data_IF_541800948150
#
_entry.id   IF_541800948150
#
_cell.length_a   1.000
_cell.length_b   1.000
_cell.length_c   1.000
_cell.angle_alpha   90.00
_cell.angle_beta   90.00
_cell.angle_gamma   90.00
#
_symmetry.space_group_name_H-M   'P 1'
#
loop_
_entity.id
_entity.type
_entity.pdbx_description
1 polymer ?
#
# COMPACT_ATOMS: atom_id res chain seq x y z
N UNK A 1 -15.98 -7.79 45.90
CA UNK A 1 -15.35 -7.09 44.54
C UNK A 1 -14.65 -6.41 45.58
N UNK A 2 -12.98 -6.75 46.18
CA UNK A 2 -12.12 -5.97 46.19
C UNK A 2 -11.63 -4.94 44.82
N UNK A 3 -11.45 -4.31 45.19
CA UNK A 3 -10.72 -3.23 43.85
C UNK A 3 -9.60 -3.06 44.21
N UNK A 4 -8.68 -3.21 43.05
CA UNK A 4 -7.51 -2.79 43.34
C UNK A 4 -7.62 -1.09 43.63
N UNK A 5 -6.14 -0.48 44.49
CA UNK A 5 -5.77 0.91 44.20
C UNK A 5 -4.66 1.26 43.43
N UNK A 6 -4.85 2.30 42.80
CA UNK A 6 -4.19 2.62 41.55
C UNK A 6 -2.85 2.09 41.81
N UNK A 7 -2.31 2.57 42.69
CA UNK A 7 -0.74 1.82 43.10
C UNK A 7 -0.80 0.61 42.59
N UNK A 8 -1.53 -0.26 42.94
CA UNK A 8 -1.29 -1.90 42.36
C UNK A 8 -1.68 -2.06 41.16
N UNK A 9 -2.35 -1.36 40.41
CA UNK A 9 -2.62 -1.23 38.41
C UNK A 9 -1.58 -0.47 38.30
N UNK A 10 -0.95 0.21 38.90
CA UNK A 10 0.16 0.91 38.10
C UNK A 10 1.63 -0.28 38.33
N UNK A 11 1.33 -0.78 39.23
CA UNK A 11 2.44 -1.88 39.79
C UNK A 11 2.19 -2.79 38.93
N UNK A 12 1.38 -2.99 38.64
CA UNK A 12 0.76 -4.34 37.33
C UNK A 12 1.41 -3.98 36.25
N UNK A 13 0.82 -2.86 35.52
CA UNK A 13 1.28 -2.06 34.47
C UNK A 13 2.86 -2.58 33.88
N UNK A 14 3.87 -1.86 35.06
CA UNK A 14 4.94 -1.96 35.30
C UNK A 14 5.42 -3.41 35.03
N UNK A 15 4.62 -4.09 35.43
CA UNK A 15 5.42 -5.33 35.75
C UNK A 15 5.21 -5.95 34.13
N UNK A 16 3.96 -5.83 33.04
CA UNK A 16 3.44 -5.86 32.01
C UNK A 16 4.90 -5.34 31.13
N UNK A 17 5.38 -4.47 31.60
CA UNK A 17 5.92 -3.76 30.55
C UNK A 17 7.72 -4.52 30.84
N UNK A 18 8.09 -4.20 32.03
CA UNK A 18 9.09 -5.85 32.13
C UNK A 18 9.57 -6.82 31.81
N UNK A 19 7.77 -7.41 31.50
CA UNK A 19 8.07 -8.76 30.74
C UNK A 19 7.96 -8.46 28.72
N UNK A 20 8.40 -7.30 28.68
CA UNK A 20 8.87 -6.89 27.36
C UNK A 20 7.45 -7.33 26.24
N UNK A 21 6.06 -6.57 26.42
CA UNK A 21 4.89 -6.19 25.93
C UNK A 21 5.54 -5.12 25.49
N UNK A 22 5.29 -5.18 24.29
CA UNK A 22 5.65 -3.83 23.45
C UNK A 22 4.00 -3.04 22.65
N UNK A 23 3.11 -3.80 22.70
CA UNK A 23 2.10 -3.75 21.75
C UNK A 23 0.69 -2.91 22.64
N UNK A 24 0.44 -1.78 22.69
CA UNK A 24 0.43 -0.89 23.62
C UNK A 24 -1.49 -1.29 23.85
N UNK A 25 -1.95 -1.51 22.40
CA UNK A 25 -3.56 -2.36 22.92
C UNK A 25 -3.52 -3.89 23.27
N UNK A 26 -2.45 -4.46 23.28
CA UNK A 26 -2.26 -5.95 23.87
C UNK A 26 -2.16 -5.87 25.72
N UNK A 27 -1.15 -4.31 25.87
CA UNK A 27 -0.80 -4.29 27.36
C UNK A 27 -2.06 -3.78 28.02
N UNK A 28 -2.99 -3.17 27.29
CA UNK A 28 -4.24 -2.61 27.89
C UNK A 28 -5.10 -3.65 28.22
N UNK A 29 -5.36 -4.53 27.06
CA UNK A 29 -6.58 -5.53 27.23
C UNK A 29 -5.77 -6.71 28.07
N UNK A 30 -4.51 -7.22 28.45
CA UNK A 30 -4.26 -7.57 29.34
C UNK A 30 -4.00 -7.18 30.82
N UNK A 31 -3.76 -5.76 30.95
CA UNK A 31 -3.74 -5.02 32.19
C UNK A 31 -5.43 -5.46 32.60
N UNK A 32 -6.53 -4.93 31.95
CA UNK A 32 -7.67 -5.50 32.66
C UNK A 32 -8.05 -6.13 32.80
N UNK A 33 -7.63 -7.83 32.08
CA UNK A 33 -8.03 -9.20 32.54
C UNK A 33 -7.45 -9.97 33.48
N UNK A 34 -5.73 -9.14 34.02
CA UNK A 34 -4.68 -9.65 35.08
C UNK A 34 -5.48 -8.45 36.56
N UNK A 35 -5.67 -7.33 35.99
CA UNK A 35 -6.40 -6.52 37.28
C UNK A 35 -7.94 -7.65 37.60
N UNK A 36 -8.78 -7.76 36.59
CA UNK A 36 -9.98 -8.57 37.32
C UNK A 36 -9.16 -10.05 38.05
N UNK A 37 -8.77 -10.86 37.33
CA UNK A 37 -7.76 -12.04 38.07
C UNK A 37 -7.52 -11.99 39.49
N UNK A 38 -6.74 -10.82 39.75
CA UNK A 38 -6.35 -10.51 41.34
C UNK A 38 -7.59 -10.27 41.95
N UNK A 39 -8.50 -9.44 41.52
CA UNK A 39 -9.42 -9.03 42.60
C UNK A 39 -10.06 -10.48 42.54
N UNK A 40 -10.32 -11.35 41.77
CA UNK A 40 -11.27 -12.42 41.98
C UNK A 40 -10.55 -13.14 43.45
N UNK A 41 -9.29 -13.16 42.58
CA UNK A 41 -8.32 -13.83 44.01
C UNK A 41 -8.62 -13.19 45.24
N UNK A 42 -8.13 -12.20 45.50
CA UNK A 42 -8.38 -11.26 46.46
C UNK A 42 -9.90 -11.56 46.84
N UNK A 43 -10.88 -11.05 46.56
CA UNK A 43 -11.94 -11.63 46.72
C UNK A 43 -12.61 -13.12 47.49
N UNK A 44 -11.32 -14.42 47.55
CA UNK A 44 -11.60 -15.55 47.81
C UNK A 44 -10.17 -15.36 48.99
N UNK A 45 -9.85 -14.26 49.30
CA UNK A 45 -9.33 -14.06 50.31
C UNK A 45 -7.69 -14.46 50.60
N UNK A 46 -7.33 -14.06 49.37
CA UNK A 46 -5.52 -14.23 48.77
C UNK A 46 -5.49 -12.60 49.33
N UNK A 47 -3.56 -12.34 49.82
CA UNK A 47 -2.95 -10.85 49.78
C UNK A 47 -2.95 -10.83 48.58
N UNK A 48 -2.48 -9.67 47.90
CA UNK A 48 -2.43 -8.69 47.01
C UNK A 48 -1.18 -9.76 45.90
N UNK A 49 0.42 -9.65 46.66
CA UNK A 49 1.40 -10.38 46.26
C UNK A 49 1.08 -11.96 45.40
N UNK A 50 0.79 -12.72 46.59
CA UNK A 50 0.14 -13.90 46.26
C UNK A 50 -0.57 -14.41 45.21
N UNK A 51 -1.98 -13.30 44.84
CA UNK A 51 -2.83 -12.93 43.86
C UNK A 51 -2.46 -12.67 42.59
N UNK A 52 -1.27 -11.74 42.73
CA UNK A 52 -0.95 -11.29 41.85
C UNK A 52 0.25 -12.76 40.84
N UNK A 53 0.96 -13.08 41.99
CA UNK A 53 1.74 -14.27 41.48
C UNK A 53 1.45 -15.39 40.76
N UNK A 54 0.23 -15.76 41.44
CA UNK A 54 -0.86 -16.94 41.27
C UNK A 54 -1.33 -16.36 39.71
N UNK A 55 -2.14 -15.36 39.51
CA UNK A 55 -2.44 -14.31 38.33
C UNK A 55 -1.36 -14.89 37.12
N UNK A 56 0.05 -14.10 37.34
CA UNK A 56 0.78 -13.97 36.07
C UNK A 56 1.44 -15.28 36.19
N UNK A 57 1.64 -16.11 36.94
CA UNK A 57 1.86 -17.75 36.46
C UNK A 57 1.07 -18.05 35.33
N UNK A 58 -0.57 -18.25 36.46
CA UNK A 58 -1.94 -18.95 35.37
C UNK A 58 -1.81 -18.14 34.15
N UNK A 59 -1.40 -17.18 33.92
CA UNK A 59 -1.81 -16.45 32.66
C UNK A 59 -0.27 -16.67 31.76
N UNK A 60 0.79 -17.18 32.30
CA UNK A 60 2.46 -17.41 31.81
C UNK A 60 2.97 -16.35 31.02
N UNK A 61 2.67 -15.34 31.99
CA UNK A 61 3.22 -13.83 31.23
C UNK A 61 5.10 -14.18 30.54
N UNK A 62 5.78 -14.74 31.33
CA UNK A 62 7.17 -15.16 30.55
C UNK A 62 7.29 -15.56 29.07
N UNK A 63 6.28 -16.36 28.63
CA UNK A 63 5.89 -16.50 27.16
C UNK A 63 5.04 -16.02 26.49
N UNK A 64 4.37 -14.97 26.80
CA UNK A 64 3.91 -13.93 26.11
C UNK A 64 4.78 -13.11 24.98
N UNK A 65 5.69 -12.88 25.25
CA UNK A 65 6.76 -12.18 24.82
C UNK A 65 7.53 -12.99 23.44
N UNK A 66 7.63 -14.25 23.94
CA UNK A 66 8.42 -15.08 23.04
C UNK A 66 6.89 -15.55 21.91
N UNK A 67 5.39 -15.43 21.99
CA UNK A 67 4.43 -15.48 21.18
C UNK A 67 4.12 -14.39 20.41
N UNK A 68 4.48 -12.77 21.24
CA UNK A 68 4.26 -11.42 20.53
C UNK A 68 5.43 -11.46 19.31
N UNK A 69 6.75 -11.46 19.89
CA UNK A 69 7.89 -11.87 18.90
C UNK A 69 7.36 -12.33 17.87
N UNK A 70 7.37 -13.85 17.68
CA UNK A 70 6.75 -14.89 16.74
C UNK A 70 5.40 -14.54 15.91
N UNK A 71 4.57 -13.75 16.89
CA UNK A 71 3.27 -12.82 15.93
C UNK A 71 4.05 -12.10 14.88
N UNK A 72 4.32 -11.21 15.61
CA UNK A 72 5.55 -10.25 14.68
C UNK A 72 5.92 -10.60 13.17
N UNK A 73 6.47 -11.71 14.03
CA UNK A 73 7.60 -12.39 12.69
C UNK A 73 6.48 -12.85 11.85
N UNK A 74 5.63 -13.70 11.87
CA UNK A 74 4.80 -14.34 10.95
C UNK A 74 4.42 -13.28 10.67
N UNK A 75 3.72 -12.47 11.01
CA UNK A 75 2.69 -11.33 10.36
C UNK A 75 3.51 -10.33 9.28
N UNK A 76 4.64 -10.23 9.52
CA UNK A 76 5.88 -9.55 8.45
C UNK A 76 6.46 -10.56 7.34
N UNK A 77 6.21 -11.56 7.89
CA UNK A 77 6.28 -12.87 6.36
C UNK A 77 5.54 -12.85 5.69
N UNK A 78 4.20 -12.99 6.37
CA UNK A 78 2.85 -12.97 5.93
C UNK A 78 2.89 -11.96 4.75
N UNK A 79 3.18 -10.87 5.00
CA UNK A 79 2.85 -9.23 4.30
C UNK A 79 3.98 -9.28 3.23
N UNK A 80 5.18 -9.03 3.61
CA UNK A 80 6.31 -10.21 2.50
C UNK A 80 5.80 -11.17 1.66
N UNK A 81 5.53 -12.08 1.76
CA UNK A 81 4.11 -13.24 1.02
C UNK A 81 3.74 -12.69 0.09
N UNK A 82 2.92 -11.94 0.35
CA UNK A 82 2.05 -10.94 0.28
C UNK A 82 2.39 -10.12 -0.93
N UNK A 83 3.52 -8.85 -0.62
CA UNK A 83 3.72 -8.02 -1.72
C UNK A 83 4.61 -9.15 -2.49
N UNK A 84 5.56 -9.77 -2.64
CA UNK A 84 6.13 -10.87 -3.45
C UNK A 84 4.77 -11.46 -4.37
N UNK A 85 3.85 -11.98 -4.15
CA UNK A 85 3.00 -12.28 -5.08
C UNK A 85 2.64 -11.10 -5.87
N UNK A 86 2.04 -10.36 -5.07
CA UNK A 86 1.58 -9.17 -6.20
C UNK A 86 2.73 -8.84 -7.19
N UNK A 87 4.38 -8.96 -6.70
CA UNK A 87 5.12 -8.23 -7.52
C UNK A 87 5.36 -9.20 -8.79
N UNK A 88 4.52 -10.80 -8.97
CA UNK A 88 4.90 -11.72 -9.54
C UNK A 88 3.93 -11.49 -10.63
N UNK A 89 2.30 -11.26 -9.94
CA UNK A 89 1.20 -10.95 -10.92
C UNK A 89 1.57 -9.52 -11.77
N UNK A 90 2.46 -8.49 -11.56
CA UNK A 90 2.90 -6.94 -11.73
C UNK A 90 3.64 -7.63 -13.00
N UNK A 91 4.34 -8.55 -12.77
CA UNK A 91 5.47 -8.63 -13.70
C UNK A 91 4.78 -9.37 -14.73
N UNK A 92 4.29 -10.50 -14.86
CA UNK A 92 3.11 -11.37 -15.98
C UNK A 92 2.46 -10.73 -16.32
N UNK A 93 1.63 -9.93 -15.29
CA UNK A 93 0.54 -8.92 -16.86
C UNK A 93 1.27 -7.49 -17.68
N UNK A 94 2.62 -7.10 -17.02
CA UNK A 94 3.33 -6.14 -18.20
C UNK A 94 3.92 -7.29 -19.02
N UNK A 95 4.33 -8.69 -18.94
CA UNK A 95 4.98 -9.31 -19.75
C UNK A 95 3.88 -9.78 -21.06
N UNK A 96 2.28 -9.45 -20.59
CA UNK A 96 1.17 -9.99 -20.91
C UNK A 96 0.84 -8.68 -21.99
N UNK A 97 0.81 -7.86 -21.44
CA UNK A 97 0.98 -6.32 -22.28
C UNK A 97 1.70 -6.11 -23.13
N UNK A 98 3.01 -6.11 -22.93
CA UNK A 98 3.95 -6.21 -23.84
C UNK A 98 3.73 -7.05 -25.24
N UNK A 99 3.45 -8.61 -24.85
CA UNK A 99 3.44 -9.37 -25.65
C UNK A 99 2.28 -8.58 -26.81
N UNK A 100 1.24 -8.81 -25.95
CA UNK A 100 -0.53 -8.38 -26.50
C UNK A 100 -0.01 -7.02 -27.92
N UNK A 101 1.26 -6.12 -27.51
CA UNK A 101 1.56 -4.55 -28.20
C UNK A 101 2.07 -5.40 -29.66
N UNK A 102 2.97 -6.43 -29.21
CA UNK A 102 3.73 -7.14 -30.59
C UNK A 102 3.07 -7.75 -31.47
N UNK A 103 1.73 -8.60 -30.69
CA UNK A 103 1.34 -9.34 -31.46
C UNK A 103 -0.10 -8.34 -32.17
N UNK A 104 -0.26 -7.54 -31.60
CA UNK A 104 -1.17 -6.36 -32.65
C UNK A 104 -0.19 -5.63 -33.79
N UNK A 105 1.00 -5.47 -33.52
CA UNK A 105 1.90 -5.00 -35.01
C UNK A 105 2.20 -6.11 -35.75
N UNK A 106 2.83 -7.65 -35.07
CA UNK A 106 2.64 -8.18 -36.02
C UNK A 106 1.60 -8.94 -36.69
N UNK A 107 0.02 -8.21 -36.59
CA UNK A 107 -0.88 -8.66 -36.68
C UNK A 107 -1.63 -10.41 -36.51
N UNK A 108 -0.93 -10.47 -35.60
CA UNK A 108 -0.81 -12.23 -35.08
C UNK A 108 -2.41 -12.32 -33.91
N UNK A 109 -3.22 -13.15 -34.47
CA UNK A 109 -4.25 -13.50 -34.03
C UNK A 109 -4.19 -13.73 -32.29
N UNK A 110 -5.21 -13.09 -31.21
CA UNK A 110 -5.19 -13.09 -29.97
C UNK A 110 -4.81 -12.05 -29.44
N UNK A 111 -4.24 -10.78 -29.98
CA UNK A 111 -4.02 -9.93 -29.52
C UNK A 111 -4.53 -9.00 -28.61
N UNK A 112 -5.65 -9.13 -29.25
CA UNK A 112 -6.81 -8.42 -28.53
C UNK A 112 -7.05 -8.94 -26.87
N UNK A 113 -7.40 -9.97 -26.99
CA UNK A 113 -7.53 -10.65 -25.77
C UNK A 113 -6.01 -10.53 -24.69
N UNK A 114 -5.00 -10.44 -24.99
CA UNK A 114 -4.14 -10.54 -24.51
C UNK A 114 -3.96 -8.68 -23.63
N UNK A 115 -4.06 -7.58 -24.74
CA UNK A 115 -3.90 -6.77 -24.14
C UNK A 115 -5.35 -6.11 -23.40
N UNK A 116 -6.47 -6.70 -23.46
CA UNK A 116 -7.59 -6.62 -22.57
C UNK A 116 -7.63 -7.23 -21.31
N UNK A 117 -7.09 -8.65 -21.19
CA UNK A 117 -6.82 -9.38 -19.92
C UNK A 117 -5.46 -8.47 -19.42
N UNK A 118 -4.78 -8.32 -20.06
CA UNK A 118 -3.20 -7.58 -19.25
C UNK A 118 -3.85 -6.26 -18.63
N UNK A 119 -4.22 -4.78 -19.85
CA UNK A 119 -5.24 -3.85 -18.76
C UNK A 119 -6.09 -3.97 -17.69
N UNK A 120 -6.88 -4.80 -17.98
CA UNK A 120 -7.68 -5.13 -17.01
C UNK A 120 -7.49 -5.64 -15.53
N UNK A 121 -6.53 -6.45 -15.57
CA UNK A 121 -5.29 -7.05 -14.50
C UNK A 121 -5.03 -6.30 -13.84
N UNK A 122 -3.77 -5.15 -14.65
CA UNK A 122 -3.29 -4.16 -14.30
C UNK A 122 -4.08 -2.87 -13.55
N UNK A 123 -5.48 -2.77 -14.15
CA UNK A 123 -5.86 -1.73 -13.17
C UNK A 123 -6.93 -1.94 -12.03
N UNK A 124 -7.40 -2.91 -12.33
CA UNK A 124 -8.26 -3.61 -11.13
C UNK A 124 -7.47 -4.20 -9.81
N UNK A 125 -6.52 -5.20 -9.96
CA UNK A 125 -5.78 -6.23 -9.31
C UNK A 125 -4.26 -5.55 -8.70
N UNK A 126 -3.31 -4.92 -10.32
CA UNK A 126 -2.53 -4.71 -9.18
C UNK A 126 -2.25 -3.43 -9.22
N UNK A 127 -2.64 -2.39 -9.61
CA UNK A 127 -2.21 -1.30 -9.20
C UNK A 127 -3.47 -0.51 -7.65
N UNK A 128 -4.50 -1.29 -7.46
CA UNK A 128 -4.93 -1.17 -6.26
C UNK A 128 -4.59 -1.88 -5.25
N UNK A 129 -3.81 -2.83 -5.34
CA UNK A 129 -3.24 -3.86 -4.55
C UNK A 129 -1.85 -3.82 -3.92
N UNK A 130 -1.33 -2.35 -5.01
CA UNK A 130 -0.02 -1.76 -4.58
C UNK A 130 -0.17 -0.58 -3.98
N UNK A 131 -0.99 0.00 -4.09
CA UNK A 131 -2.31 0.93 -3.81
C UNK A 131 -2.28 1.19 -1.82
N UNK A 132 -2.79 -0.16 -1.52
CA UNK A 132 -2.61 -0.43 -0.80
C UNK A 132 -1.38 -0.57 0.24
N UNK A 133 -0.99 -1.04 0.07
CA UNK A 133 0.73 -1.63 0.54
C UNK A 133 1.30 -0.29 0.70
N UNK A 134 1.08 0.86 -0.04
CA UNK A 134 2.15 2.01 -0.69
C UNK A 134 1.06 2.72 0.68
N UNK A 135 -0.28 2.72 0.63
CA UNK A 135 -0.99 3.94 1.66
C UNK A 135 -0.34 3.08 3.26
N UNK A 136 -0.63 1.94 3.38
CA UNK A 136 -0.05 1.40 4.81
C UNK A 136 1.69 1.99 5.41
N UNK A 137 2.16 2.05 4.35
CA UNK A 137 3.27 2.27 4.46
C UNK A 137 3.82 4.12 4.99
N UNK A 138 3.25 5.02 3.90
CA UNK A 138 3.16 6.33 4.00
C UNK A 138 2.84 6.88 5.74
N UNK A 139 3.36 7.49 6.08
CA UNK A 139 3.15 8.02 7.18
C UNK A 139 2.21 9.05 7.19
N UNK A 140 2.66 10.38 6.46
CA UNK A 140 1.97 11.42 6.22
C UNK A 140 1.22 11.60 5.19
N UNK A 141 -0.25 12.80 5.59
CA UNK A 141 -1.31 12.43 5.19
C UNK A 141 -1.06 13.42 3.17
N UNK A 142 0.15 14.33 3.24
CA UNK A 142 0.63 14.04 1.82
C UNK A 142 1.47 13.07 1.22
N UNK A 143 1.76 12.28 2.04
CA UNK A 143 2.65 11.18 1.17
C UNK A 143 1.46 10.49 0.88
N UNK A 144 0.18 9.75 1.02
CA UNK A 144 -0.67 9.29 1.11
C UNK A 144 -1.24 10.14 0.04
N UNK A 145 -1.94 11.25 -0.24
CA UNK A 145 -2.17 11.80 -1.33
C UNK A 145 -1.56 12.07 -2.74
N UNK A 146 -0.52 11.86 -2.44
CA UNK A 146 0.68 11.72 -3.75
C UNK A 146 0.78 10.61 -4.16
N UNK A 147 0.53 9.27 -3.01
CA UNK A 147 0.35 7.83 -3.46
C UNK A 147 -1.06 7.66 -4.23
N UNK A 148 -1.99 8.03 -3.44
CA UNK A 148 -3.41 8.17 -3.93
C UNK A 148 -3.69 8.48 -5.62
N UNK A 149 -3.29 9.11 -5.96
CA UNK A 149 -3.37 10.42 -7.20
C UNK A 149 -2.26 9.64 -8.30
N UNK A 150 -1.23 9.02 -7.70
CA UNK A 150 -0.31 8.44 -9.12
C UNK A 150 -1.07 7.34 -9.23
N UNK A 151 -1.61 6.33 -8.37
CA UNK A 151 -2.12 5.12 -9.01
C UNK A 151 -3.82 5.54 -9.26
N UNK A 152 -4.25 6.39 -8.79
CA UNK A 152 -5.29 6.97 -9.61
C UNK A 152 -4.73 7.63 -11.00
N UNK A 153 -4.19 8.31 -11.54
CA UNK A 153 -4.11 8.70 -12.65
C UNK A 153 -3.51 7.30 -13.52
N UNK A 154 -2.59 6.18 -12.94
CA UNK A 154 -1.81 5.39 -13.86
C UNK A 154 -3.41 4.74 -13.78
N UNK A 155 -4.10 4.23 -13.31
CA UNK A 155 -5.82 3.10 -13.48
C UNK A 155 -5.76 3.80 -14.66
N UNK A 156 -6.67 5.52 -14.94
CA UNK A 156 -7.76 6.28 -15.68
C UNK A 156 -6.22 5.82 -17.09
N UNK A 157 -5.24 6.08 -17.16
CA UNK A 157 -4.18 6.42 -18.59
C UNK A 157 -4.36 4.70 -19.07
N UNK A 158 -4.04 4.09 -17.94
CA UNK A 158 -4.19 1.83 -18.44
C UNK A 158 -5.25 1.52 -18.97
N UNK A 159 -6.93 2.31 -18.83
CA UNK A 159 -7.60 2.46 -19.09
C UNK A 159 -7.96 3.28 -20.47
N UNK A 160 -7.53 4.35 -20.55
CA UNK A 160 -7.40 4.92 -21.89
C UNK A 160 -6.69 4.29 -22.68
N UNK A 161 -5.32 3.43 -22.57
CA UNK A 161 -4.75 3.08 -23.44
C UNK A 161 -5.57 1.98 -23.65
N UNK A 162 -6.25 1.26 -23.49
CA UNK A 162 -7.38 0.05 -23.82
C UNK A 162 -8.14 0.46 -24.63
N UNK A 163 -8.94 1.38 -24.37
CA UNK A 163 -9.98 2.08 -25.05
C UNK A 163 -9.60 2.40 -26.74
N UNK A 164 -8.24 2.62 -26.74
CA UNK A 164 -7.97 3.38 -27.63
C UNK A 164 -6.92 1.59 -28.72
N UNK A 165 -6.84 0.82 -27.69
CA UNK A 165 -6.73 -0.48 -28.88
C UNK A 165 -7.66 -1.39 -29.22
N UNK A 166 -8.93 -0.90 -28.64
CA UNK A 166 -9.88 -1.73 -28.75
C UNK A 166 -11.06 -0.81 -29.52
N UNK A 167 -10.51 0.31 -30.02
CA UNK A 167 -11.61 1.66 -30.55
C UNK A 167 -12.73 1.86 -30.29
N UNK A 168 -13.16 1.18 -28.60
CA UNK A 168 -13.74 1.43 -27.53
C UNK A 168 -14.26 3.51 -27.70
N UNK A 169 -15.21 3.60 -27.73
CA UNK A 169 -15.56 5.28 -27.18
C UNK A 169 -15.30 5.36 -25.80
N UNK A 170 -14.94 6.76 -25.64
CA UNK A 170 -14.45 7.46 -24.33
C UNK A 170 -12.81 7.75 -24.32
N UNK A 171 -11.98 7.14 -25.40
CA UNK A 171 -10.63 7.29 -25.12
C UNK A 171 -10.05 9.00 -24.64
N UNK A 172 -10.43 10.01 -25.52
CA UNK A 172 -10.10 11.34 -25.51
C UNK A 172 -10.59 11.96 -23.58
N UNK A 173 -11.76 11.35 -23.12
CA UNK A 173 -12.15 11.37 -21.61
C UNK A 173 -11.38 11.16 -20.82
N UNK A 174 -10.88 9.88 -20.96
CA UNK A 174 -10.27 8.72 -19.98
C UNK A 174 -8.28 9.49 -20.04
N UNK A 175 -8.01 9.61 -21.16
CA UNK A 175 -6.58 9.94 -21.79
C UNK A 175 -6.56 11.68 -20.89
N UNK A 176 -7.09 12.80 -21.49
CA UNK A 176 -7.04 13.98 -20.75
C UNK A 176 -7.59 13.79 -19.28
N UNK A 177 -8.54 13.35 -19.01
CA UNK A 177 -8.85 13.07 -17.55
C UNK A 177 -7.39 12.48 -16.74
N UNK A 178 -6.85 11.17 -16.94
CA UNK A 178 -5.71 11.06 -16.45
C UNK A 178 -4.36 11.39 -16.33
N UNK A 179 -4.00 12.02 -17.50
CA UNK A 179 -3.33 13.43 -17.63
C UNK A 179 -3.35 13.95 -17.03
N UNK A 180 -4.24 14.92 -17.35
CA UNK A 180 -4.71 16.02 -15.74
C UNK A 180 -4.66 16.00 -14.46
N UNK A 181 -4.61 14.34 -13.76
CA UNK A 181 -4.65 14.00 -12.25
C UNK A 181 -2.92 13.41 -12.45
N UNK A 182 -2.56 13.44 -13.39
CA UNK A 182 -0.77 12.98 -13.48
C UNK A 182 0.21 14.33 -13.57
N UNK A 183 -0.25 15.31 -13.93
CA UNK A 183 0.39 16.72 -13.92
C UNK A 183 -0.20 17.55 -12.73
N UNK A 184 -1.11 17.88 -12.77
CA UNK A 184 -1.92 18.44 -11.71
C UNK A 184 -1.93 18.16 -10.24
N UNK A 185 -1.94 17.38 -10.15
CA UNK A 185 -2.30 16.48 -8.79
C UNK A 185 -1.20 15.63 -8.31
N UNK A 186 -0.31 14.66 -9.22
CA UNK A 186 0.33 13.78 -8.98
C UNK A 186 1.90 14.62 -8.91
N UNK A 187 2.50 15.40 -9.42
CA UNK A 187 3.59 15.85 -9.93
C UNK A 187 3.81 17.46 -8.75
N UNK A 188 2.98 17.91 -8.39
CA UNK A 188 3.06 18.88 -7.32
C UNK A 188 3.02 18.24 -6.21
N UNK A 189 2.10 16.95 -5.70
CA UNK A 189 1.89 16.54 -4.51
C UNK A 189 3.43 15.76 -4.55
N UNK A 190 4.33 15.21 -5.32
CA UNK A 190 5.68 14.51 -5.66
C UNK A 190 6.59 15.18 -5.29
N UNK A 191 6.31 16.40 -5.90
CA UNK A 191 7.74 17.52 -5.83
C UNK A 191 7.58 17.87 -4.51
N UNK A 192 6.47 18.55 -4.05
CA UNK A 192 6.61 18.72 -2.49
C UNK A 192 6.70 18.45 -1.63
N UNK A 193 6.89 16.54 -1.64
CA UNK A 193 7.08 15.77 -0.66
C UNK A 193 8.47 15.81 -0.79
N UNK A 194 9.35 15.50 -2.09
CA UNK A 194 10.42 15.05 -2.13
C UNK A 194 11.30 16.30 -1.98
N UNK A 195 11.02 17.66 -1.60
CA UNK A 195 11.94 18.66 -1.91
C UNK A 195 11.76 18.54 -0.15
N UNK A 196 10.80 18.21 0.71
CA UNK A 196 10.85 18.20 2.00
C UNK A 196 11.86 17.01 3.10
N UNK A 197 11.83 16.06 2.01
CA UNK A 197 12.48 14.98 2.22
C UNK A 197 13.88 14.78 1.70
N UNK A 198 14.26 15.11 0.18
CA UNK A 198 15.62 14.89 -0.05
C UNK A 198 16.50 16.24 0.58
N UNK A 199 17.77 15.90 1.11
CA UNK A 199 18.59 16.95 0.91
C UNK A 199 19.40 17.62 -0.48
N UNK A 200 18.77 16.92 -1.31
CA UNK A 200 19.80 17.79 -2.71
C UNK A 200 18.14 18.24 -3.16
N UNK A 201 18.23 19.55 -3.65
CA UNK A 201 16.54 19.88 -4.46
C UNK A 201 16.50 19.54 -5.79
N UNK A 202 17.42 20.06 -6.20
CA UNK A 202 17.96 19.27 -7.62
C UNK A 202 17.38 18.21 -8.08
N UNK A 203 17.87 17.57 -7.26
CA UNK A 203 17.34 15.94 -7.76
C UNK A 203 16.23 15.55 -7.91
N UNK A 204 15.04 16.35 -6.84
CA UNK A 204 14.00 16.07 -6.56
C UNK A 204 13.34 17.25 -8.45
N UNK A 205 13.90 18.44 -8.21
CA UNK A 205 13.52 18.89 -9.48
C UNK A 205 13.57 18.31 -11.02
N UNK A 206 15.02 17.69 -10.97
CA UNK A 206 15.65 16.49 -11.98
C UNK A 206 14.25 15.35 -12.46
N UNK A 207 14.25 14.76 -11.01
CA UNK A 207 12.86 13.63 -11.44
C UNK A 207 11.51 14.03 -11.89
N UNK A 208 10.83 15.33 -11.55
CA UNK A 208 9.84 16.04 -11.87
C UNK A 208 9.84 16.28 -13.52
N UNK A 209 11.19 16.80 -13.80
CA UNK A 209 11.21 17.24 -15.14
C UNK A 209 11.74 15.85 -16.24
N UNK A 210 11.73 14.91 -16.06
CA UNK A 210 11.95 13.97 -16.46
C UNK A 210 10.85 13.06 -16.60
N UNK A 211 9.57 13.32 -16.10
CA UNK A 211 8.30 12.60 -15.85
C UNK A 211 7.39 13.31 -16.88
N UNK A 212 7.62 14.86 -17.31
CA UNK A 212 6.90 15.63 -17.91
C UNK A 212 8.16 15.38 -19.32
N UNK A 213 8.96 14.95 -19.36
CA UNK A 213 9.74 15.04 -21.07
C UNK A 213 9.33 13.54 -21.35
N UNK A 214 9.07 12.67 -20.24
CA UNK A 214 8.62 11.39 -21.02
C UNK A 214 7.24 11.67 -21.37
N UNK A 215 6.14 12.05 -20.95
CA UNK A 215 5.05 12.80 -20.95
C UNK A 215 4.58 13.29 -22.33
N UNK A 216 5.47 14.56 -22.55
CA UNK A 216 6.32 15.11 -23.73
C UNK A 216 6.01 14.12 -24.94
N UNK A 217 7.36 13.01 -25.12
CA UNK A 217 7.35 12.13 -26.03
C UNK A 217 6.36 11.40 -26.52
N UNK A 218 5.80 10.68 -25.11
CA UNK A 218 4.77 9.99 -25.64
C UNK A 218 3.87 10.22 -26.40
N UNK A 219 2.90 11.78 -26.08
CA UNK A 219 2.04 12.77 -26.39
C UNK A 219 2.09 13.36 -28.22
N UNK A 220 3.99 13.51 -28.29
CA UNK A 220 4.34 13.67 -29.45
C UNK A 220 4.25 12.57 -30.27
N UNK A 221 5.06 11.66 -30.40
CA UNK A 221 4.82 10.37 -30.76
C UNK A 221 3.48 9.57 -31.54
N UNK A 222 2.49 9.98 -30.21
CA UNK A 222 0.95 9.78 -30.41
C UNK A 222 0.76 10.81 -31.67
N UNK A 223 0.65 11.91 -31.69
CA UNK A 223 0.00 13.32 -32.46
C UNK A 223 0.60 12.93 -33.70
N UNK A 224 2.04 12.58 -33.60
CA UNK A 224 2.87 12.38 -35.18
C UNK A 224 2.48 11.13 -36.22
N UNK A 225 1.94 9.95 -35.60
CA UNK A 225 1.63 9.03 -35.84
C UNK A 225 0.13 9.30 -36.51
N UNK A 226 -0.97 9.59 -35.87
CA UNK A 226 -2.00 10.02 -36.11
C UNK A 226 -2.34 11.68 -37.45
N UNK A 227 -1.19 11.99 -37.50
CA UNK A 227 -0.91 13.01 -38.41
C UNK A 227 -0.40 12.09 -39.90
N UNK A 228 0.39 10.99 -39.60
CA UNK A 228 1.16 10.58 -41.12
C UNK A 228 -0.29 9.76 -41.60
N UNK A 229 -1.11 9.28 -40.55
CA UNK A 229 -1.96 8.29 -41.35
C UNK A 229 -3.27 9.30 -42.19
N UNK A 230 -3.21 10.48 -41.66
CA UNK A 230 -4.51 11.50 -42.47
C UNK A 230 -3.61 11.76 -43.62
N UNK A 231 -2.24 11.88 -43.54
CA UNK A 231 -1.69 12.60 -44.91
C UNK A 231 -1.39 11.43 -45.66
N UNK A 232 -1.29 9.85 -45.44
CA UNK A 232 -1.45 9.32 -45.99
C UNK A 232 -2.72 8.58 -46.78
N UNK A 233 -3.74 9.23 -46.04
CA UNK A 233 -5.47 9.13 -46.44
C UNK A 233 -5.80 10.03 -47.26
N UNK A 234 -5.12 11.26 -47.70
CA UNK A 234 -5.24 12.47 -48.05
C UNK A 234 -4.52 12.19 -49.95
N UNK A 235 -3.58 11.56 -50.46
CA UNK A 235 -3.51 10.72 -51.50
C UNK A 235 -4.15 10.14 -51.93
#
# INVERSE_FOLDING_TARGET
MAQLEQNQVDSIYDLLLDHGLSYESLQLDLLDHICCMVEQKMDNGLEFDESLSLSTQEFGLSQLSEIQEATFHLLTLKLNKMKKVVGIIAILTAACVMLGITFKIGHYLGAGVLLFTGFILAAFFVFPSMMFFDLKNNSTNLQKAATVSGYVAGILLSLATLTKFMHWPGFSYLYYGGLAVLLLLFMPLYTFRSYKTQENKIFALAKSMLIIAGVMVIWFSYRMVDFMIIEMAAK
#
